data_IF_694025264302
#
_entry.id   IF_694025264302
#
_cell.length_a   1.000
_cell.length_b   1.000
_cell.length_c   1.000
_cell.angle_alpha   90.00
_cell.angle_beta   90.00
_cell.angle_gamma   90.00
#
_symmetry.space_group_name_H-M   'P 1'
#
loop_
_entity.id
_entity.type
_entity.pdbx_description
1 polymer ?
#
# COMPACT_ATOMS: atom_id res chain seq x y z
N UNK A 1 -15.70 -8.11 -12.42
CA UNK A 1 -14.96 -7.79 -11.37
C UNK A 1 -13.85 -7.58 -11.68
N UNK A 2 -12.61 -8.64 -11.68
CA UNK A 2 -10.98 -8.44 -12.41
C UNK A 2 -10.76 -6.66 -13.02
N UNK A 3 -11.74 -6.45 -13.99
CA UNK A 3 -11.04 -5.19 -14.85
C UNK A 3 -11.50 -4.33 -13.88
N UNK A 4 -12.52 -4.35 -12.75
CA UNK A 4 -12.30 -3.13 -11.57
C UNK A 4 -11.31 -3.18 -10.65
N UNK A 5 -10.87 -4.11 -10.28
CA UNK A 5 -9.88 -4.42 -9.71
C UNK A 5 -8.60 -4.39 -10.27
N UNK A 6 -8.34 -4.54 -11.53
CA UNK A 6 -7.18 -4.24 -12.58
C UNK A 6 -7.22 -2.75 -12.53
N UNK A 7 -8.33 -1.53 -12.58
CA UNK A 7 -8.77 -0.45 -13.14
C UNK A 7 -8.22 0.52 -11.44
N UNK A 8 -8.65 -0.12 -10.61
CA UNK A 8 -7.97 0.39 -9.04
C UNK A 8 -6.54 0.39 -9.23
N UNK A 9 -5.89 -0.87 -9.51
CA UNK A 9 -4.33 -1.20 -9.17
C UNK A 9 -4.05 -0.34 -9.82
N UNK A 10 -4.58 0.22 -11.40
CA UNK A 10 -3.76 1.19 -12.29
C UNK A 10 -3.82 2.45 -11.83
N UNK A 11 -4.86 2.89 -10.99
CA UNK A 11 -5.24 4.47 -10.93
C UNK A 11 -4.05 4.54 -9.50
N UNK A 12 -3.98 3.33 -8.45
CA UNK A 12 -2.85 3.43 -7.76
C UNK A 12 -1.89 3.78 -7.90
N UNK A 13 -1.17 2.76 -9.09
CA UNK A 13 -0.17 3.26 -9.47
C UNK A 13 0.32 4.40 -10.22
N UNK A 14 -0.35 4.39 -10.96
CA UNK A 14 -0.43 5.86 -11.73
C UNK A 14 -0.26 7.12 -10.57
N UNK A 15 -0.94 6.70 -9.23
CA UNK A 15 -0.71 7.79 -8.40
C UNK A 15 0.74 7.70 -7.76
N UNK A 16 1.10 6.83 -7.42
CA UNK A 16 2.58 6.36 -6.79
C UNK A 16 3.52 7.40 -7.77
N UNK A 17 3.32 6.79 -9.50
CA UNK A 17 4.51 7.00 -10.08
C UNK A 17 4.33 8.90 -10.17
N UNK A 18 3.13 8.92 -10.25
CA UNK A 18 3.20 10.85 -10.45
C UNK A 18 3.12 11.65 -9.53
N UNK A 19 3.24 10.88 -8.21
CA UNK A 19 3.09 11.33 -6.40
C UNK A 19 2.10 12.28 -6.52
N UNK A 20 0.89 11.86 -7.12
CA UNK A 20 -0.42 12.53 -6.78
C UNK A 20 -1.25 11.60 -6.39
N UNK A 21 -1.77 12.45 -4.73
CA UNK A 21 -3.01 11.60 -4.33
C UNK A 21 -4.41 11.51 -5.00
N UNK A 22 -4.88 10.23 -5.14
CA UNK A 22 -5.88 10.36 -5.69
C UNK A 22 -7.72 10.04 -4.26
N UNK A 23 -8.84 10.28 -5.29
CA UNK A 23 -9.59 10.16 -4.12
C UNK A 23 -9.76 8.54 -3.72
N UNK A 24 -10.43 8.62 -2.45
CA UNK A 24 -10.22 6.78 -2.49
C UNK A 24 -11.02 5.76 -2.99
N UNK A 25 -10.52 4.87 -3.86
CA UNK A 25 -10.84 3.89 -4.36
C UNK A 25 -12.42 3.09 -4.35
N UNK A 26 -12.34 2.84 -2.85
CA UNK A 26 -13.63 2.92 -2.20
C UNK A 26 -14.78 2.73 -2.73
N UNK A 27 -15.30 4.08 -3.23
CA UNK A 27 -16.26 4.37 -4.46
C UNK A 27 -15.97 3.54 -5.34
N UNK A 28 -15.52 3.69 -6.34
CA UNK A 28 -15.19 2.82 -7.58
C UNK A 28 -15.52 0.99 -7.21
N UNK A 29 -15.64 0.72 -6.03
CA UNK A 29 -15.05 -0.87 -5.99
C UNK A 29 -16.87 -1.11 -5.42
N UNK A 30 -17.47 -0.02 -5.17
CA UNK A 30 -18.86 -0.27 -4.83
C UNK A 30 -19.13 -1.13 -3.25
N UNK A 31 -20.07 -1.21 -2.49
CA UNK A 31 -20.67 -1.02 -1.24
C UNK A 31 -20.46 -3.11 -0.74
N UNK A 32 -20.01 -3.80 -2.34
CA UNK A 32 -19.47 -4.84 -2.19
C UNK A 32 -18.20 -5.01 -2.10
N UNK A 33 -17.39 -4.48 -2.08
CA UNK A 33 -16.21 -4.47 -1.64
C UNK A 33 -15.72 -5.15 -0.86
N UNK A 34 -14.67 -6.09 -0.57
CA UNK A 34 -14.38 -7.12 -0.02
C UNK A 34 -12.64 -6.51 0.70
N UNK A 35 -12.38 -6.79 2.08
CA UNK A 35 -10.75 -6.75 2.34
C UNK A 35 -9.53 -7.38 1.45
N UNK A 36 -10.22 -8.88 1.04
CA UNK A 36 -10.23 -9.47 -0.55
C UNK A 36 -10.22 -8.80 -1.56
N UNK A 37 -10.87 -8.17 -2.00
CA UNK A 37 -10.39 -7.50 -3.06
C UNK A 37 -9.51 -6.57 -3.04
N UNK A 38 -9.23 -5.76 -2.07
CA UNK A 38 -7.96 -5.03 -1.69
C UNK A 38 -6.80 -5.73 -1.82
N UNK A 39 -6.53 -6.82 -1.26
CA UNK A 39 -5.35 -7.64 -1.35
C UNK A 39 -5.50 -8.30 -2.76
N UNK A 40 -6.21 -8.35 -3.44
CA UNK A 40 -6.23 -8.79 -4.99
C UNK A 40 -5.44 -7.08 -5.48
N UNK A 41 -6.35 -6.21 -5.66
CA UNK A 41 -4.97 -4.71 -5.40
C UNK A 41 -3.84 -4.69 -5.80
N UNK A 42 -3.48 -5.12 -4.30
CA UNK A 42 -2.54 -5.15 -3.67
C UNK A 42 -1.48 -5.92 -4.57
N UNK A 43 -1.86 -7.28 -4.63
CA UNK A 43 -1.24 -8.12 -5.34
C UNK A 43 -0.75 -7.79 -7.13
N UNK A 44 -1.77 -7.29 -7.45
CA UNK A 44 -1.59 -7.14 -9.01
C UNK A 44 -0.27 -6.28 -9.26
N UNK A 45 -0.01 -5.22 -8.28
CA UNK A 45 1.08 -3.99 -8.19
C UNK A 45 1.78 -4.62 -8.17
N UNK A 46 2.07 -5.77 -6.90
CA UNK A 46 3.30 -6.35 -6.38
C UNK A 46 3.69 -6.84 -7.78
N UNK A 47 3.10 -7.75 -8.60
CA UNK A 47 3.56 -8.11 -9.52
C UNK A 47 3.75 -7.24 -10.45
N UNK A 48 3.71 -6.27 -10.98
CA UNK A 48 3.77 -5.45 -11.86
C UNK A 48 5.41 -4.95 -11.14
N UNK A 49 5.59 -4.68 -10.00
CA UNK A 49 6.85 -4.34 -9.12
C UNK A 49 7.97 -5.52 -9.53
N UNK A 50 7.45 -6.46 -8.96
CA UNK A 50 8.25 -7.97 -9.49
C UNK A 50 8.71 -7.95 -10.65
N UNK A 51 8.25 -7.46 -11.34
CA UNK A 51 8.39 -8.00 -13.17
C UNK A 51 9.09 -6.68 -13.59
N UNK A 52 9.00 -5.48 -12.94
CA UNK A 52 9.99 -3.95 -13.05
C UNK A 52 11.25 -4.40 -12.81
N UNK A 53 11.37 -5.79 -12.11
CA UNK A 53 12.81 -5.42 -11.28
C UNK A 53 13.05 -5.38 -9.73
N UNK A 54 12.25 -4.89 -9.54
CA UNK A 54 12.28 -4.70 -8.12
C UNK A 54 12.12 -5.86 -6.93
N UNK A 55 13.07 -5.56 -5.87
CA UNK A 55 13.33 -6.88 -5.20
C UNK A 55 12.54 -6.57 -4.53
N UNK A 56 11.72 -7.86 -3.48
CA UNK A 56 10.57 -8.18 -2.38
C UNK A 56 11.76 -8.25 -1.14
N UNK A 57 12.04 -7.74 -0.28
CA UNK A 57 12.86 -8.31 0.83
C UNK A 57 12.17 -8.28 2.31
N UNK A 58 10.99 -7.93 2.31
CA UNK A 58 9.77 -8.26 3.73
C UNK A 58 8.44 -7.84 3.62
N UNK A 59 7.83 -8.34 4.54
CA UNK A 59 6.64 -7.71 4.91
C UNK A 59 6.26 -7.02 6.09
N UNK A 60 5.53 -5.97 6.01
CA UNK A 60 5.20 -5.86 6.81
C UNK A 60 3.61 -5.72 7.53
N UNK A 61 3.42 -5.37 8.92
CA UNK A 61 1.90 -5.39 9.20
C UNK A 61 1.36 -4.25 10.09
N UNK A 62 0.53 -3.49 9.59
CA UNK A 62 0.04 -2.47 10.42
C UNK A 62 -1.30 -2.48 11.11
N UNK A 63 -1.67 -2.01 11.51
CA UNK A 63 -3.05 -1.81 13.09
C UNK A 63 -3.28 -3.23 13.51
N UNK A 64 -1.83 -3.22 14.38
CA UNK A 64 -1.65 -4.30 14.99
C UNK A 64 -2.24 -4.48 16.51
N UNK A 65 -2.62 -3.30 17.25
CA UNK A 65 -3.52 -2.61 18.02
C UNK A 65 -4.89 -3.24 18.15
N UNK A 66 -5.14 -3.74 19.38
CA UNK A 66 -7.16 -3.94 19.15
C UNK A 66 -7.76 -2.70 19.30
N UNK A 67 -7.07 -1.60 19.82
CA UNK A 67 -7.02 -0.41 20.01
C UNK A 67 -7.74 0.47 18.75
N UNK A 68 -6.38 0.49 18.07
CA UNK A 68 -6.33 1.11 16.68
C UNK A 68 -7.53 0.75 16.40
N UNK A 69 -7.26 -0.82 15.60
CA UNK A 69 -7.98 -1.20 14.93
C UNK A 69 -9.85 -0.97 15.45
N UNK A 70 -10.14 -0.53 16.80
CA UNK A 70 -12.10 -0.30 17.24
C UNK A 70 -11.88 1.21 16.41
N UNK A 71 -10.66 1.87 16.98
CA UNK A 71 -10.63 3.46 16.78
C UNK A 71 -11.03 3.51 14.75
N UNK A 72 -10.51 3.02 14.16
CA UNK A 72 -10.55 2.89 12.64
C UNK A 72 -11.87 2.28 12.53
N UNK A 73 -12.32 1.35 12.66
CA UNK A 73 -13.41 0.45 12.40
C UNK A 73 -13.14 -0.85 12.01
N UNK A 74 -11.96 -1.54 11.98
CA UNK A 74 -11.68 -2.77 11.59
C UNK A 74 -11.45 -3.76 12.54
N UNK A 75 -11.32 -4.92 12.05
CA UNK A 75 -11.28 -6.31 13.23
C UNK A 75 -9.70 -7.25 12.80
N UNK A 76 -9.00 -6.13 12.04
CA UNK A 76 -8.37 -7.42 11.76
C UNK A 76 -6.70 -6.09 11.57
N UNK A 77 -5.57 -6.67 11.50
CA UNK A 77 -4.37 -5.84 10.98
C UNK A 77 -4.15 -6.46 9.63
N UNK A 78 -3.59 -5.14 8.99
CA UNK A 78 -3.15 -4.94 7.32
C UNK A 78 -1.99 -5.49 7.11
N UNK A 79 -1.64 -6.05 5.88
CA UNK A 79 -0.28 -6.07 5.54
C UNK A 79 -0.08 -5.83 4.33
N UNK A 80 1.38 -5.78 4.19
CA UNK A 80 2.10 -5.02 2.88
C UNK A 80 3.29 -5.69 2.79
N UNK A 81 3.90 -5.45 1.17
CA UNK A 81 5.05 -5.44 0.79
C UNK A 81 6.23 -4.61 1.07
N UNK A 82 7.50 -4.83 1.53
CA UNK A 82 8.47 -4.27 1.74
C UNK A 82 9.27 -4.53 0.16
N UNK A 83 9.92 -3.28 -0.37
CA UNK A 83 11.12 -3.30 -1.51
C UNK A 83 12.34 -3.01 -1.42
N UNK A 84 13.36 -3.41 -1.91
CA UNK A 84 14.55 -2.92 -1.56
C UNK A 84 14.89 -1.67 -1.48
N UNK A 85 13.97 -0.98 -2.72
CA UNK A 85 14.21 0.58 -3.01
C UNK A 85 13.34 1.19 -1.82
N UNK A 86 12.86 0.61 -0.98
CA UNK A 86 12.02 1.59 0.20
C UNK A 86 12.96 1.37 1.28
N UNK A 87 14.33 0.82 1.69
CA UNK A 87 14.94 0.51 2.84
C UNK A 87 15.98 1.82 2.44
N UNK A 88 15.88 2.61 4.01
CA UNK A 88 17.13 3.57 3.86
C UNK A 88 17.81 3.16 5.44
N UNK A 89 18.91 3.63 5.09
CA UNK A 89 20.10 3.41 6.24
C UNK A 89 19.70 4.53 7.26
N UNK A 90 20.09 4.49 8.84
CA UNK A 90 20.00 5.35 9.72
C UNK A 90 20.75 6.80 9.53
N UNK A 91 20.46 7.85 9.56
CA UNK A 91 20.87 9.03 9.04
C UNK A 91 20.84 9.13 7.48
N UNK A 92 20.45 8.29 6.49
CA UNK A 92 20.34 8.33 5.17
C UNK A 92 19.10 9.54 4.66
N UNK A 93 19.60 10.27 4.05
CA UNK A 93 17.92 10.94 3.33
C UNK A 93 17.29 10.20 2.70
N UNK A 94 15.48 10.70 2.97
CA UNK A 94 15.35 9.82 1.66
C UNK A 94 14.73 11.19 0.42
N UNK A 95 15.29 10.62 -0.43
CA UNK A 95 15.19 11.80 -1.99
C UNK A 95 13.52 12.53 -1.92
N UNK A 96 14.16 13.84 -1.89
CA UNK A 96 12.46 14.42 -2.81
C UNK A 96 12.03 13.88 -3.82
N UNK A 97 10.80 13.49 -4.01
CA UNK A 97 9.88 12.61 -5.04
C UNK A 97 9.87 11.15 -4.52
N UNK A 98 9.83 10.77 -3.30
CA UNK A 98 9.92 9.15 -3.33
C UNK A 98 8.33 9.58 -2.61
N UNK A 99 8.15 10.15 -1.64
CA UNK A 99 6.87 10.25 -1.11
C UNK A 99 5.75 11.30 -1.59
N UNK A 100 4.37 10.85 -1.48
CA UNK A 100 3.35 11.72 -1.32
C UNK A 100 2.96 12.40 -0.30
N UNK A 101 2.30 12.09 1.32
CA UNK A 101 2.14 12.58 2.04
C UNK A 101 3.01 12.14 3.20
N UNK A 102 4.15 12.04 3.41
CA UNK A 102 5.42 11.70 3.89
C UNK A 102 4.69 11.88 5.58
N UNK A 103 4.91 10.30 6.31
CA UNK A 103 4.39 10.60 8.04
C UNK A 103 5.39 9.41 8.44
N UNK A 104 5.58 9.67 10.13
CA UNK A 104 6.57 8.93 10.42
C UNK A 104 5.89 8.25 11.41
N UNK A 105 6.51 6.81 11.50
CA UNK A 105 6.15 5.50 13.02
C UNK A 105 6.99 5.00 13.04
N UNK A 106 7.22 4.79 14.45
CA UNK A 106 8.20 3.40 15.03
C UNK A 106 7.61 2.39 15.25
N UNK A 107 8.05 1.53 14.57
CA UNK A 107 7.77 0.05 14.44
C UNK A 107 8.49 -0.91 14.98
N UNK A 108 8.37 -2.18 15.38
CA UNK A 108 9.56 -3.20 15.89
C UNK A 108 9.77 -3.91 14.75
N UNK A 109 10.64 -4.47 14.22
CA UNK A 109 11.08 -5.05 13.06
C UNK A 109 11.99 -6.20 13.54
#
# INVERSE_FOLDING_TARGET
MSQILEMCAEQLYQSEQKLKPIAPIRSELGEDATVDDAYVIQDINTERALNSGRRLVGRKIGLTSVAVQKQLGVDSPDFGMLFADMAYGDGEAIPPGKLIQPKVEAEIA
#
